data_IF_846163442449
#
_entry.id   IF_846163442449
#
_cell.length_a   1.000
_cell.length_b   1.000
_cell.length_c   1.000
_cell.angle_alpha   90.00
_cell.angle_beta   90.00
_cell.angle_gamma   90.00
#
_symmetry.space_group_name_H-M   'P 1'
#
loop_
_entity.id
_entity.type
_entity.pdbx_description
1 polymer ?
#
# COMPACT_ATOMS: atom_id res chain seq x y z
N UNK A 1 -46.95 -33.40 16.46
CA UNK A 1 -45.44 -33.46 16.29
C UNK A 1 -45.06 -32.18 15.98
N UNK A 2 -44.51 -31.63 16.63
CA UNK A 2 -43.84 -30.41 16.27
C UNK A 2 -42.16 -30.31 16.63
N UNK A 3 -41.08 -30.20 16.47
CA UNK A 3 -39.87 -30.37 16.68
C UNK A 3 -39.59 -28.89 16.68
N UNK A 4 -39.57 -28.23 17.53
CA UNK A 4 -38.71 -26.67 17.41
C UNK A 4 -37.30 -27.13 17.87
N UNK A 5 -36.39 -26.95 16.88
CA UNK A 5 -35.01 -26.98 16.71
C UNK A 5 -34.80 -25.41 17.24
N UNK A 6 -34.37 -25.53 18.56
CA UNK A 6 -33.48 -24.40 19.55
C UNK A 6 -32.14 -24.13 18.86
N UNK A 7 -32.26 -23.15 18.09
CA UNK A 7 -31.61 -22.20 17.15
C UNK A 7 -30.33 -22.02 18.52
N UNK A 8 -29.44 -22.54 18.19
CA UNK A 8 -27.90 -22.43 19.47
C UNK A 8 -27.55 -21.29 19.01
N UNK A 9 -27.61 -20.30 19.28
CA UNK A 9 -26.52 -18.99 19.16
C UNK A 9 -25.19 -19.38 19.67
N UNK A 10 -24.59 -18.98 18.53
CA UNK A 10 -22.84 -18.95 19.11
C UNK A 10 -22.40 -17.59 18.63
N UNK A 11 -21.84 -16.98 19.41
CA UNK A 11 -20.96 -16.16 19.79
C UNK A 11 -19.58 -16.10 19.46
N UNK A 12 -19.26 -15.61 18.20
CA UNK A 12 -17.70 -15.80 17.86
C UNK A 12 -16.97 -14.58 17.95
N UNK A 13 -16.23 -13.96 18.35
CA UNK A 13 -15.59 -12.69 19.11
C UNK A 13 -14.39 -13.49 18.24
N UNK A 14 -14.32 -11.97 17.36
CA UNK A 14 -12.74 -11.53 16.27
C UNK A 14 -11.75 -10.34 17.70
N UNK A 15 -11.09 -10.86 18.43
CA UNK A 15 -10.22 -9.99 18.79
C UNK A 15 -9.26 -9.90 17.40
N UNK A 16 -8.88 -8.77 17.20
CA UNK A 16 -7.79 -7.76 16.01
C UNK A 16 -7.77 -8.45 14.92
N UNK A 17 -9.22 -8.41 13.95
CA UNK A 17 -9.32 -8.59 13.08
C UNK A 17 -8.47 -7.75 11.86
N UNK A 18 -8.09 -8.72 10.65
CA UNK A 18 -6.99 -7.88 10.10
C UNK A 18 -7.94 -6.50 9.40
N UNK A 19 -7.28 -5.52 9.00
CA UNK A 19 -8.17 -4.33 8.69
C UNK A 19 -8.78 -3.63 9.58
N UNK A 20 -9.11 -4.48 11.24
CA UNK A 20 -9.64 -3.64 11.87
C UNK A 20 -11.27 -3.79 11.38
N UNK A 21 -12.64 -2.98 12.26
CA UNK A 21 -13.64 -2.99 11.85
C UNK A 21 -13.68 -2.76 10.41
N UNK A 22 -13.29 -2.50 9.74
CA UNK A 22 -13.30 -1.81 7.94
C UNK A 22 -13.46 -2.85 7.45
N UNK A 23 -12.42 -3.82 7.24
CA UNK A 23 -12.39 -5.17 7.13
C UNK A 23 -13.06 -5.96 7.51
N UNK A 24 -13.73 -6.31 8.71
CA UNK A 24 -14.54 -7.25 8.84
C UNK A 24 -16.07 -7.01 8.32
N UNK A 25 -16.37 -5.70 7.99
CA UNK A 25 -17.88 -5.32 7.34
C UNK A 25 -17.55 -5.78 5.83
N UNK A 26 -16.66 -5.66 5.49
CA UNK A 26 -15.98 -5.69 4.06
C UNK A 26 -16.07 -7.19 3.56
N UNK A 27 -15.66 -7.85 4.43
CA UNK A 27 -15.58 -9.42 4.46
C UNK A 27 -17.17 -9.99 4.70
N UNK A 28 -17.91 -9.56 5.44
CA UNK A 28 -18.91 -9.95 5.96
C UNK A 28 -20.04 -9.31 5.08
N UNK A 29 -19.70 -8.12 4.03
CA UNK A 29 -20.35 -8.18 3.07
C UNK A 29 -20.08 -9.19 1.59
N UNK A 30 -18.90 -9.51 1.59
CA UNK A 30 -18.43 -10.84 0.28
C UNK A 30 -19.13 -11.53 0.84
N UNK A 31 -19.42 -12.01 2.05
CA UNK A 31 -19.70 -13.47 2.57
C UNK A 31 -21.02 -13.56 2.49
N UNK A 32 -21.81 -12.75 2.32
CA UNK A 32 -23.11 -12.21 2.96
C UNK A 32 -24.00 -12.16 1.07
N UNK A 33 -23.32 -11.57 0.53
CA UNK A 33 -23.38 -11.35 -1.07
C UNK A 33 -22.99 -12.59 -2.28
N UNK A 34 -23.54 -14.00 -1.25
CA UNK A 34 -22.80 -15.26 -1.81
C UNK A 34 -21.07 -15.25 -2.80
N UNK A 35 -20.51 -14.27 -2.25
CA UNK A 35 -18.62 -14.40 -3.10
C UNK A 35 -18.87 -13.15 -4.14
N UNK A 36 -19.87 -12.76 -4.79
CA UNK A 36 -20.18 -11.36 -5.74
C UNK A 36 -19.68 -10.00 -4.41
N UNK A 37 -18.62 -9.60 -5.06
CA UNK A 37 -18.35 -8.10 -4.41
C UNK A 37 -17.53 -6.98 -5.55
N UNK A 38 -18.39 -5.55 -5.90
CA UNK A 38 -17.79 -4.92 -6.88
C UNK A 38 -16.20 -4.34 -6.09
N UNK A 39 -15.10 -4.81 -7.13
CA UNK A 39 -14.00 -4.95 -6.51
C UNK A 39 -13.34 -3.39 -7.62
N UNK A 40 -13.13 -2.19 -6.28
CA UNK A 40 -12.89 -1.00 -7.60
C UNK A 40 -11.39 -0.42 -6.73
N UNK A 41 -10.78 0.45 -7.73
CA UNK A 41 -9.23 0.80 -7.35
C UNK A 41 -9.52 1.47 -5.83
N UNK A 42 -10.16 2.06 -5.50
CA UNK A 42 -10.32 2.13 -3.63
C UNK A 42 -10.52 1.30 -2.85
N UNK A 43 -10.55 -0.02 -2.96
CA UNK A 43 -11.14 -1.09 -2.24
C UNK A 43 -9.56 -2.41 -2.33
N UNK A 44 -9.29 -2.54 -3.52
CA UNK A 44 -8.60 -3.61 -3.86
C UNK A 44 -7.72 -3.83 -3.44
N UNK A 45 -6.81 -2.70 -2.84
CA UNK A 45 -5.48 -3.06 -1.79
C UNK A 45 -6.26 -3.78 -0.39
N UNK A 46 -7.25 -3.17 -0.01
CA UNK A 46 -7.86 -3.63 1.54
C UNK A 46 -8.42 -4.94 1.03
N UNK A 47 -9.10 -5.50 -0.22
CA UNK A 47 -9.38 -6.70 -0.42
C UNK A 47 -8.60 -7.42 -0.35
N UNK A 48 -7.56 -7.23 -1.34
CA UNK A 48 -6.23 -8.25 -1.57
C UNK A 48 -5.66 -8.52 -0.42
N UNK A 49 -5.68 -7.44 0.43
CA UNK A 49 -4.92 -7.72 2.20
C UNK A 49 -6.10 -8.98 2.98
N UNK A 50 -7.26 -8.58 3.13
CA UNK A 50 -8.22 -9.18 4.14
C UNK A 50 -8.19 -10.58 3.33
N UNK A 51 -8.20 -10.95 1.80
CA UNK A 51 -8.82 -12.23 1.19
C UNK A 51 -7.46 -13.09 1.81
N UNK A 52 -6.39 -12.78 2.25
CA UNK A 52 -5.31 -13.46 2.17
C UNK A 52 -5.35 -13.34 3.47
N UNK A 53 -5.51 -12.92 4.24
CA UNK A 53 -5.05 -12.59 5.52
C UNK A 53 -5.40 -13.91 6.68
N UNK A 54 -6.89 -14.01 5.97
CA UNK A 54 -7.92 -14.59 6.49
C UNK A 54 -8.00 -16.43 5.10
N UNK A 55 -6.96 -16.65 4.47
CA UNK A 55 -6.71 -17.33 3.50
C UNK A 55 -7.68 -17.59 2.52
N UNK A 56 -8.34 -17.37 1.96
CA UNK A 56 -9.98 -16.96 1.09
C UNK A 56 -9.36 -17.97 -0.52
N UNK A 57 -9.20 -19.04 0.29
CA UNK A 57 -8.28 -20.36 -1.58
C UNK A 57 -9.12 -21.07 -2.02
N UNK A 58 -10.31 -20.96 -1.42
CA UNK A 58 -11.13 -22.44 -2.16
C UNK A 58 -12.32 -21.49 -2.51
N UNK A 59 -12.55 -21.49 -3.63
CA UNK A 59 -14.21 -20.63 -4.34
C UNK A 59 -15.04 -21.19 -3.09
N UNK A 60 -16.23 -20.10 -3.21
CA UNK A 60 -17.40 -19.90 -2.52
C UNK A 60 -18.29 -19.99 -3.32
N UNK A 61 -18.83 -21.22 -3.19
CA UNK A 61 -20.40 -21.12 -4.00
C UNK A 61 -20.40 -21.38 -5.00
N UNK A 62 -19.14 -21.38 -6.12
CA UNK A 62 -18.59 -21.76 -7.48
C UNK A 62 -18.57 -20.74 -8.16
N UNK A 63 -18.00 -19.61 -7.36
CA UNK A 63 -17.61 -18.57 -8.11
C UNK A 63 -15.89 -18.31 -7.36
N UNK A 64 -15.24 -17.54 -8.08
CA UNK A 64 -14.14 -17.46 -7.46
C UNK A 64 -13.99 -16.90 -6.21
N UNK A 65 -12.83 -17.56 -5.32
CA UNK A 65 -12.63 -17.02 -4.57
C UNK A 65 -12.06 -15.37 -4.16
N UNK A 66 -12.23 -14.50 -3.26
CA UNK A 66 -11.82 -13.39 -3.22
C UNK A 66 -10.41 -12.74 -3.55
N UNK A 67 -9.42 -14.09 -2.83
CA UNK A 67 -8.26 -13.73 -2.88
C UNK A 67 -7.67 -14.02 -5.09
N UNK A 68 -8.12 -14.53 -5.49
CA UNK A 68 -8.15 -14.86 -6.98
C UNK A 68 -9.06 -13.84 -7.68
N UNK A 69 -10.04 -13.19 -7.27
CA UNK A 69 -10.67 -11.95 -7.96
C UNK A 69 -10.00 -10.76 -7.95
N UNK A 70 -9.54 -10.36 -6.57
CA UNK A 70 -8.36 -9.21 -6.67
C UNK A 70 -6.87 -8.83 -7.01
N UNK A 71 -6.81 -10.79 -7.15
CA UNK A 71 -5.39 -10.69 -8.36
C UNK A 71 -5.50 -10.65 -9.64
N UNK A 72 -6.81 -11.13 -9.96
CA UNK A 72 -7.38 -10.92 -11.66
C UNK A 72 -7.14 -9.24 -11.94
N UNK A 73 -8.25 -8.71 -10.88
CA UNK A 73 -8.36 -7.50 -10.98
C UNK A 73 -6.81 -6.26 -11.20
N UNK A 74 -5.72 -6.82 -10.24
CA UNK A 74 -4.40 -6.02 -9.90
C UNK A 74 -3.54 -6.71 -11.66
N UNK A 75 -4.34 -7.84 -12.22
CA UNK A 75 -3.63 -8.14 -13.38
C UNK A 75 -3.65 -6.73 -14.37
N UNK A 76 -4.93 -6.18 -14.35
CA UNK A 76 -5.33 -4.78 -15.45
C UNK A 76 -4.89 -3.68 -14.95
N UNK A 77 -3.82 -3.28 -13.93
CA UNK A 77 -3.42 -2.40 -13.62
C UNK A 77 -2.74 -1.05 -14.35
N UNK A 78 -2.45 -2.25 -15.22
CA UNK A 78 -1.39 -0.92 -16.46
C UNK A 78 -2.73 -0.34 -17.60
N UNK A 79 -3.93 -1.04 -17.10
CA UNK A 79 -4.67 -0.37 -18.04
C UNK A 79 -6.15 1.57 -17.26
N UNK A 80 -5.85 1.36 -15.79
CA UNK A 80 -6.14 1.88 -14.74
C UNK A 80 -6.16 3.51 -14.90
N UNK A 81 -6.48 4.40 -14.95
CA UNK A 81 -6.39 6.09 -14.99
C UNK A 81 -5.47 6.25 -13.81
N UNK A 82 -4.60 7.64 -13.96
CA UNK A 82 -3.73 8.19 -12.88
C UNK A 82 -4.30 8.16 -11.49
N UNK A 83 -5.73 9.00 -11.83
CA UNK A 83 -6.21 9.02 -10.45
C UNK A 83 -6.92 7.46 -9.90
N UNK A 84 -7.38 6.37 -10.45
CA UNK A 84 -7.35 5.10 -10.33
C UNK A 84 -6.31 4.73 -9.26
N UNK A 85 -4.98 5.01 -9.67
CA UNK A 85 -3.67 4.90 -9.41
C UNK A 85 -3.61 5.45 -7.71
N UNK A 86 -3.79 6.38 -7.95
CA UNK A 86 -3.68 7.72 -6.86
C UNK A 86 -4.55 7.09 -5.72
N UNK A 87 -5.71 6.72 -6.62
CA UNK A 87 -6.56 6.36 -5.23
C UNK A 87 -6.71 5.02 -4.52
N UNK A 88 -5.94 3.78 -5.41
CA UNK A 88 -5.56 2.38 -5.20
C UNK A 88 -4.21 3.17 -3.41
N UNK A 89 -3.49 3.55 -3.98
CA UNK A 89 -2.28 3.97 -2.96
C UNK A 89 -2.70 4.08 -1.70
N UNK A 90 -3.62 5.72 -2.08
CA UNK A 90 -4.22 6.38 -1.19
C UNK A 90 -4.88 5.22 -0.43
N UNK A 91 -5.99 4.42 -0.11
CA UNK A 91 -6.51 3.56 0.80
C UNK A 91 -5.79 2.49 1.05
N UNK A 92 -4.49 1.77 0.49
CA UNK A 92 -3.63 0.86 1.24
C UNK A 92 -2.66 2.01 2.21
N UNK A 93 -2.33 2.97 2.19
CA UNK A 93 -1.41 3.60 2.85
C UNK A 93 -1.98 3.77 4.45
N UNK A 94 -3.01 3.44 4.44
CA UNK A 94 -3.65 3.47 6.16
C UNK A 94 -3.23 2.00 6.77
N UNK A 95 -3.08 0.91 6.16
CA UNK A 95 -2.54 -0.51 6.33
C UNK A 95 -1.68 -0.74 7.25
N UNK A 96 -0.42 -0.02 6.52
CA UNK A 96 0.69 0.04 6.84
C UNK A 96 0.72 0.10 8.93
N UNK A 97 -0.25 1.01 9.30
CA UNK A 97 -0.01 1.21 10.42
C UNK A 97 -0.05 -0.31 11.46
N UNK A 98 -1.12 -1.40 11.07
CA UNK A 98 -1.01 -2.47 11.48
C UNK A 98 0.37 -3.77 11.75
N UNK A 99 1.28 -2.44 10.57
CA UNK A 99 2.76 -3.33 10.10
C UNK A 99 3.79 -3.26 11.22
N UNK A 100 3.56 -2.01 11.68
CA UNK A 100 4.73 -1.57 12.65
C UNK A 100 4.59 -1.86 13.87
N UNK A 101 3.28 -2.53 14.94
CA UNK A 101 3.22 -2.67 15.95
C UNK A 101 3.70 -4.57 16.04
N UNK A 102 3.59 -5.21 14.69
CA UNK A 102 3.43 -6.42 14.18
C UNK A 102 4.93 -6.50 14.19
N UNK A 103 5.90 -5.69 13.41
CA UNK A 103 6.95 -5.67 13.72
C UNK A 103 8.20 -6.16 15.13
N UNK A 104 8.01 -5.05 15.70
CA UNK A 104 8.16 -5.01 17.25
C UNK A 104 7.68 -6.62 17.64
N UNK A 105 6.40 -7.19 17.45
CA UNK A 105 6.08 -7.96 18.28
C UNK A 105 7.05 -9.41 17.35
N UNK A 106 7.22 -9.64 15.84
CA UNK A 106 7.61 -10.43 14.96
C UNK A 106 8.97 -10.66 15.57
N UNK A 107 10.19 -9.29 15.76
CA UNK A 107 11.31 -9.39 15.74
C UNK A 107 11.71 -9.72 17.92
N UNK A 108 10.42 -9.31 19.08
CA UNK A 108 10.97 -9.93 20.29
C UNK A 108 10.42 -11.56 19.62
N UNK A 109 9.63 -12.02 18.94
CA UNK A 109 9.36 -13.37 18.41
C UNK A 109 10.03 -14.57 18.59
N UNK A 110 10.83 -13.86 17.42
CA UNK A 110 12.07 -14.02 16.42
C UNK A 110 13.38 -14.28 17.76
N UNK A 111 13.61 -13.35 18.49
CA UNK A 111 14.40 -13.32 19.49
C UNK A 111 14.26 -14.16 20.41
N UNK A 112 12.71 -14.19 20.83
CA UNK A 112 12.63 -15.48 21.86
C UNK A 112 12.62 -17.05 21.22
N UNK A 113 12.21 -17.06 19.70
CA UNK A 113 12.55 -18.31 19.24
C UNK A 113 14.06 -19.09 19.26
N UNK A 114 14.80 -18.25 18.94
CA UNK A 114 16.07 -18.23 18.92
C UNK A 114 16.84 -18.92 20.27
N UNK A 115 16.33 -17.91 21.37
CA UNK A 115 16.25 -18.15 22.81
C UNK A 115 15.67 -19.95 23.04
N UNK A 116 14.06 -20.04 22.33
CA UNK A 116 13.52 -21.52 22.37
C UNK A 116 14.51 -22.46 21.67
N UNK A 117 15.16 -22.39 20.60
CA UNK A 117 16.12 -23.06 19.57
C UNK A 117 17.19 -23.29 20.50
N UNK A 118 17.85 -22.37 21.27
CA UNK A 118 18.89 -22.56 22.27
C UNK A 118 18.57 -23.45 23.59
N UNK A 119 16.91 -23.56 24.12
CA UNK A 119 16.68 -24.29 25.19
C UNK A 119 16.25 -25.30 24.37
N UNK A 120 15.91 -25.84 23.18
CA UNK A 120 15.24 -27.11 22.48
C UNK A 120 15.83 -28.18 22.63
N UNK A 121 17.28 -27.86 22.59
CA UNK A 121 18.04 -29.12 22.91
C UNK A 121 17.41 -29.61 24.56
N UNK A 122 16.72 -29.45 25.20
CA UNK A 122 17.04 -29.65 26.56
C UNK A 122 15.31 -30.62 26.30
N UNK A 123 13.94 -30.58 26.13
CA UNK A 123 13.29 -30.98 26.30
C UNK A 123 12.03 -31.28 25.08
N UNK A 124 11.64 -31.99 25.14
CA UNK A 124 10.59 -32.85 24.27
C UNK A 124 8.89 -32.58 24.33
N UNK A 125 8.91 -31.53 25.79
CA UNK A 125 7.09 -31.37 25.38
C UNK A 125 7.19 -29.57 24.98
N UNK A 126 7.97 -28.85 24.31
CA UNK A 126 8.06 -27.55 23.97
C UNK A 126 7.57 -27.83 22.14
N UNK A 127 7.86 -28.90 21.65
CA UNK A 127 7.84 -29.22 20.11
C UNK A 127 5.80 -29.11 19.67
N UNK A 128 4.98 -29.11 20.09
CA UNK A 128 3.44 -28.81 20.07
C UNK A 128 3.42 -27.55 19.62
N UNK A 129 3.98 -27.07 20.68
CA UNK A 129 3.80 -25.30 21.30
C UNK A 129 4.19 -24.38 20.07
N UNK A 130 5.53 -25.04 19.20
CA UNK A 130 6.38 -24.41 18.82
C UNK A 130 6.16 -24.64 16.87
N UNK A 131 5.39 -25.98 16.84
CA UNK A 131 4.29 -26.13 15.12
C UNK A 131 3.47 -24.93 15.13
N UNK A 132 3.06 -24.85 16.25
CA UNK A 132 1.44 -23.56 16.11
C UNK A 132 2.00 -22.99 16.05
N UNK A 133 2.78 -21.94 17.10
CA UNK A 133 4.32 -20.68 16.87
C UNK A 133 4.52 -20.55 15.82
N UNK A 134 5.09 -21.22 14.98
CA UNK A 134 5.99 -21.56 13.30
C UNK A 134 5.05 -21.46 12.55
N UNK A 135 3.52 -22.79 12.10
CA UNK A 135 2.44 -21.72 11.38
C UNK A 135 2.01 -20.25 11.50
N UNK A 136 1.91 -20.44 12.91
CA UNK A 136 1.42 -18.45 13.23
C UNK A 136 1.99 -17.68 12.67
N UNK A 137 3.19 -18.08 13.05
CA UNK A 137 4.62 -16.48 12.28
C UNK A 137 4.55 -16.98 10.58
N UNK A 138 4.55 -17.82 10.35
CA UNK A 138 4.78 -18.43 8.39
C UNK A 138 3.54 -17.87 7.93
N UNK A 139 2.12 -17.85 8.80
CA UNK A 139 1.17 -17.09 8.18
C UNK A 139 1.03 -15.51 7.99
N UNK A 140 1.50 -15.28 9.22
CA UNK A 140 2.20 -13.85 9.47
C UNK A 140 2.56 -13.24 8.32
N UNK A 141 4.13 -13.85 8.27
CA UNK A 141 4.77 -13.69 7.41
C UNK A 141 4.47 -13.48 5.46
N UNK A 142 3.47 -14.27 5.42
CA UNK A 142 2.93 -14.56 4.19
C UNK A 142 2.22 -13.48 3.79
N UNK A 143 0.88 -13.42 4.90
CA UNK A 143 0.30 -12.04 4.76
C UNK A 143 1.13 -10.76 4.43
N UNK A 144 2.23 -10.48 5.08
CA UNK A 144 3.03 -9.58 5.01
C UNK A 144 3.93 -8.93 3.53
N UNK A 145 4.45 -10.58 3.24
CA UNK A 145 4.87 -10.65 1.66
C UNK A 145 3.90 -10.10 0.83
N UNK A 146 2.27 -10.86 0.84
CA UNK A 146 1.29 -10.22 -0.30
C UNK A 146 0.90 -9.18 -0.18
N UNK A 147 0.67 -8.07 1.13
CA UNK A 147 0.38 -6.85 1.32
C UNK A 147 1.53 -5.84 0.17
N UNK A 148 2.37 -6.54 0.81
CA UNK A 148 4.13 -5.64 -0.26
C UNK A 148 3.77 -5.80 -1.28
N UNK A 149 3.48 -7.00 -2.07
CA UNK A 149 3.32 -7.17 -3.54
C UNK A 149 2.27 -6.61 -3.84
N UNK A 150 0.63 -5.99 -3.25
CA UNK A 150 -0.27 -5.42 -4.38
C UNK A 150 -0.03 -4.04 -3.99
N UNK A 151 0.53 -3.67 -2.73
CA UNK A 151 1.12 -2.40 -3.01
C UNK A 151 2.31 -2.22 -4.05
N UNK A 152 3.30 -3.02 -3.67
CA UNK A 152 4.58 -2.84 -4.58
C UNK A 152 4.03 -2.88 -6.33
N UNK A 153 3.37 -3.47 -6.77
CA UNK A 153 2.63 -3.50 -8.08
C UNK A 153 1.98 -2.22 -8.64
N UNK A 154 1.12 -1.17 -7.54
CA UNK A 154 0.67 -0.06 -8.07
C UNK A 154 2.12 0.77 -7.57
N UNK A 155 2.75 0.53 -6.68
CA UNK A 155 4.20 1.41 -7.05
C UNK A 155 4.91 1.12 -8.30
N UNK A 156 5.26 0.34 -8.93
CA UNK A 156 5.71 -0.45 -9.84
C UNK A 156 5.07 0.44 -11.07
N UNK A 157 3.65 0.75 -10.67
CA UNK A 157 3.27 1.29 -11.65
C UNK A 157 3.09 2.70 -12.11
N UNK A 158 2.89 3.17 -11.22
CA UNK A 158 2.73 4.66 -11.06
C UNK A 158 4.00 5.18 -11.89
N UNK A 159 5.70 4.28 -10.99
CA UNK A 159 7.00 4.82 -11.35
C UNK A 159 7.27 4.31 -13.22
N UNK A 160 6.79 3.34 -13.52
CA UNK A 160 6.41 2.93 -15.11
C UNK A 160 5.89 4.41 -16.13
N UNK A 161 5.22 4.68 -15.66
CA UNK A 161 4.25 5.71 -16.00
C UNK A 161 5.16 6.99 -16.00
N UNK A 162 5.57 6.80 -14.89
CA UNK A 162 6.15 8.50 -14.40
C UNK A 162 7.80 8.22 -15.47
N UNK A 163 8.63 7.24 -15.40
CA UNK A 163 9.34 6.85 -16.74
C UNK A 163 8.97 7.31 -17.89
N UNK A 164 7.78 6.89 -18.40
CA UNK A 164 7.18 6.71 -19.57
C UNK A 164 7.22 8.62 -20.14
N UNK A 165 6.54 9.26 -19.35
CA UNK A 165 6.25 10.62 -19.50
C UNK A 165 7.52 11.22 -19.72
N UNK A 166 8.88 11.20 -19.82
CA UNK A 166 10.07 11.64 -19.73
C UNK A 166 10.01 11.90 -21.67
N UNK A 167 9.76 11.20 -22.34
CA UNK A 167 9.47 10.55 -23.72
C UNK A 167 8.40 11.78 -24.41
N UNK A 168 7.22 11.80 -24.11
CA UNK A 168 6.08 12.61 -24.52
C UNK A 168 4.77 13.35 -23.84
N UNK A 169 4.85 14.51 -23.75
CA UNK A 169 4.29 15.29 -22.71
C UNK A 169 2.45 15.07 -23.51
N UNK A 170 1.60 14.42 -24.24
CA UNK A 170 0.41 14.18 -25.14
C UNK A 170 -0.09 12.71 -24.38
N UNK A 171 0.51 11.91 -24.24
CA UNK A 171 0.01 10.56 -23.94
C UNK A 171 -1.28 10.32 -22.74
N UNK A 172 -1.26 10.97 -22.16
CA UNK A 172 -2.55 11.24 -20.87
C UNK A 172 -3.42 12.18 -20.50
N UNK A 173 -3.74 12.26 -22.28
CA UNK A 173 -5.59 12.81 -22.83
C UNK A 173 -6.01 12.13 -23.63
N UNK A 174 -6.89 10.91 -23.75
CA UNK A 174 -7.92 10.75 -24.03
C UNK A 174 -9.33 10.20 -22.82
N UNK A 175 -10.84 10.58 -23.08
CA UNK A 175 -11.13 11.82 -23.67
C UNK A 175 -11.94 12.33 -22.58
N UNK A 176 -11.82 13.75 -23.04
CA UNK A 176 -13.39 14.54 -23.03
C UNK A 176 -13.39 15.31 -24.04
N UNK A 177 -14.53 14.94 -24.84
CA UNK A 177 -15.06 15.54 -26.49
C UNK A 177 -15.83 16.78 -25.38
N UNK A 178 -15.10 18.15 -26.14
CA UNK A 178 -15.87 18.93 -27.14
C UNK A 178 -15.09 20.04 -26.52
N UNK A 179 -14.86 21.10 -27.94
CA UNK A 179 -14.43 22.41 -28.13
C UNK A 179 -13.35 22.98 -28.35
N UNK A 180 -12.73 22.50 -29.34
CA UNK A 180 -12.06 23.77 -29.72
C UNK A 180 -11.91 25.41 -29.31
N UNK A 181 -11.58 25.92 -28.50
CA UNK A 181 -11.57 28.10 -28.92
C UNK A 181 -10.16 27.37 -28.40
N UNK A 182 -9.34 28.43 -29.64
CA UNK A 182 -8.35 28.73 -30.03
C UNK A 182 -7.49 30.14 -29.66
N UNK A 183 -7.57 30.55 -28.70
CA UNK A 183 -6.78 32.10 -28.70
C UNK A 183 -5.35 32.34 -28.20
N UNK A 184 -4.42 32.79 -28.79
CA UNK A 184 -3.12 33.52 -27.75
C UNK A 184 -3.55 34.78 -27.88
N UNK A 185 -2.31 35.15 -26.75
CA UNK A 185 -1.93 36.25 -25.95
C UNK A 185 -2.87 37.24 -25.22
N UNK A 186 -2.37 37.44 -24.30
CA UNK A 186 -1.63 38.02 -23.28
C UNK A 186 -2.04 37.89 -21.63
N UNK A 187 -0.48 37.98 -21.13
CA UNK A 187 -0.41 37.64 -19.72
C UNK A 187 -0.65 38.79 -19.21
N UNK A 188 -1.40 38.56 -17.93
CA UNK A 188 -1.68 39.69 -16.79
C UNK A 188 -1.58 38.46 -15.48
N UNK A 189 -0.63 38.79 -14.89
CA UNK A 189 0.11 37.76 -13.53
C UNK A 189 -0.47 38.61 -11.94
N UNK A 190 -1.33 37.37 -11.38
CA UNK A 190 -1.35 37.78 -9.72
C UNK A 190 -0.71 36.53 -9.32
N UNK A 191 0.48 36.57 -7.92
CA UNK A 191 1.14 36.02 -7.39
C UNK A 191 0.80 35.10 -7.00
N UNK A 192 0.77 33.71 -6.13
CA UNK A 192 2.06 33.13 -5.35
C UNK A 192 3.03 32.42 -5.72
N UNK A 193 4.32 33.34 -5.27
CA UNK A 193 5.46 32.71 -5.91
C UNK A 193 5.92 31.94 -4.94
N UNK A 194 6.04 30.77 -6.10
CA UNK A 194 7.14 29.54 -6.08
C UNK A 194 8.03 29.57 -7.22
N UNK A 195 9.08 29.79 -7.40
CA UNK A 195 9.76 29.89 -8.46
C UNK A 195 9.81 28.55 -8.87
N UNK A 196 10.46 28.29 -10.58
CA UNK A 196 11.24 28.09 -11.49
C UNK A 196 10.92 26.38 -11.49
N UNK A 197 9.77 25.22 -11.99
CA UNK A 197 9.73 23.97 -12.11
C UNK A 197 8.44 24.08 -12.90
N UNK A 198 9.04 24.70 -14.44
CA UNK A 198 7.50 24.09 -15.44
C UNK A 198 6.51 23.29 -16.35
N UNK A 199 7.46 21.95 -16.26
CA UNK A 199 7.10 20.77 -16.78
C UNK A 199 7.50 19.25 -16.55
N UNK A 200 8.24 19.38 -15.37
CA UNK A 200 8.64 17.51 -14.66
C UNK A 200 8.22 17.72 -13.36
N UNK A 201 7.45 18.52 -12.62
CA UNK A 201 6.83 18.90 -11.55
C UNK A 201 4.82 18.51 -11.18
N UNK A 202 4.29 18.09 -11.87
CA UNK A 202 2.91 17.82 -11.84
C UNK A 202 2.60 16.84 -11.54
N UNK A 203 3.62 15.58 -11.09
CA UNK A 203 3.29 14.44 -10.20
C UNK A 203 3.90 15.23 -8.79
N UNK A 204 4.00 15.89 -8.56
CA UNK A 204 4.96 16.20 -6.98
C UNK A 204 3.43 16.66 -6.22
N UNK A 205 3.05 17.24 -6.91
CA UNK A 205 1.33 17.51 -5.76
C UNK A 205 0.69 16.74 -5.36
N UNK A 206 0.18 15.67 -6.42
CA UNK A 206 -0.67 14.53 -5.83
C UNK A 206 0.66 13.51 -5.19
N UNK A 207 2.01 13.31 -5.45
CA UNK A 207 2.46 12.11 -4.62
C UNK A 207 2.82 12.59 -3.29
N UNK A 208 2.58 13.97 -3.12
CA UNK A 208 2.71 14.65 -1.80
C UNK A 208 1.96 14.55 -1.00
N UNK A 209 0.65 14.10 -0.92
CA UNK A 209 -0.45 13.42 -0.33
C UNK A 209 -0.13 12.14 0.24
N UNK A 210 0.56 11.62 -0.30
CA UNK A 210 1.23 9.88 0.60
C UNK A 210 1.64 10.52 1.76
N UNK A 211 1.55 9.29 2.61
CA UNK A 211 2.12 8.96 3.94
C UNK A 211 3.56 8.73 3.83
N UNK A 212 4.73 9.07 4.65
CA UNK A 212 6.37 9.02 4.12
C UNK A 212 6.54 7.54 4.14
N UNK A 213 5.95 6.68 4.61
CA UNK A 213 6.36 4.93 4.29
C UNK A 213 6.04 5.10 2.99
N UNK A 214 4.89 5.67 2.11
CA UNK A 214 4.92 5.15 0.49
C UNK A 214 5.54 5.78 -0.15
N UNK A 215 5.87 7.22 0.44
CA UNK A 215 6.92 8.01 -0.29
C UNK A 215 7.92 6.95 -0.50
N UNK A 216 8.75 6.24 0.78
CA UNK A 216 10.29 5.72 1.19
C UNK A 216 9.94 4.28 -0.61
N UNK A 217 8.94 3.83 -0.60
CA UNK A 217 8.39 2.83 -1.54
C UNK A 217 8.91 3.36 -3.09
N UNK A 218 8.15 4.51 -2.90
CA UNK A 218 7.63 5.48 -4.27
C UNK A 218 9.68 5.32 -4.86
N UNK A 219 10.08 6.14 -3.88
CA UNK A 219 11.30 6.40 -4.09
C UNK A 219 12.12 5.37 -3.71
N UNK A 220 12.87 4.64 -3.34
CA UNK A 220 13.22 3.16 -3.79
C UNK A 220 13.11 2.52 -5.05
N UNK A 221 11.48 2.81 -5.57
CA UNK A 221 11.22 2.02 -7.19
C UNK A 221 11.59 2.89 -7.95
N UNK A 222 11.92 4.17 -7.81
CA UNK A 222 12.17 5.05 -8.68
C UNK A 222 13.56 5.08 -8.61
N UNK A 223 14.34 4.96 -7.71
CA UNK A 223 15.57 4.22 -7.50
C UNK A 223 16.23 3.46 -8.36
N UNK A 224 15.43 2.08 -8.43
CA UNK A 224 15.49 0.90 -9.54
C UNK A 224 15.47 1.21 -10.87
N UNK A 225 14.25 2.25 -11.25
CA UNK A 225 14.05 2.74 -12.51
C UNK A 225 15.22 3.83 -12.88
N UNK A 226 16.04 3.53 -12.21
CA UNK A 226 17.09 4.88 -12.30
C UNK A 226 16.88 5.82 -12.88
N UNK A 227 15.22 6.71 -11.56
CA UNK A 227 15.08 7.81 -12.21
C UNK A 227 16.60 9.41 -12.19
N UNK A 228 16.42 10.70 -12.50
CA UNK A 228 17.16 11.54 -12.29
C UNK A 228 17.61 11.40 -10.72
N UNK A 229 18.43 11.38 -10.31
CA UNK A 229 18.52 11.82 -8.14
C UNK A 229 18.44 13.16 -8.05
N UNK A 230 18.67 14.01 -9.22
CA UNK A 230 18.43 15.66 -8.88
C UNK A 230 17.02 15.89 -8.55
N UNK A 231 16.24 15.29 -9.61
CA UNK A 231 14.73 15.26 -9.53
C UNK A 231 14.05 14.49 -8.85
N UNK A 232 14.26 13.48 -8.15
CA UNK A 232 14.40 12.78 -6.89
C UNK A 232 14.36 13.72 -5.57
N UNK A 233 15.35 14.00 -5.49
CA UNK A 233 16.15 15.45 -4.33
C UNK A 233 14.77 16.69 -4.59
N UNK A 234 14.93 16.92 -5.85
CA UNK A 234 13.65 18.13 -5.87
C UNK A 234 12.63 17.69 -4.94
N UNK A 235 11.67 16.91 -5.82
CA UNK A 235 10.71 16.37 -4.80
C UNK A 235 10.85 16.16 -3.37
N UNK A 236 12.18 15.26 -3.24
CA UNK A 236 12.28 15.29 -1.57
C UNK A 236 11.63 16.51 -1.07
N UNK A 237 12.64 17.13 -1.29
CA UNK A 237 13.06 18.87 -0.58
C UNK A 237 11.23 19.40 -0.79
N UNK A 238 10.29 19.45 -2.02
CA UNK A 238 8.84 19.84 -2.36
C UNK A 238 7.81 19.11 -0.87
N UNK A 239 8.16 17.87 -1.13
CA UNK A 239 7.34 16.90 -0.19
C UNK A 239 7.71 17.14 1.57
N UNK A 240 8.76 17.44 1.70
CA UNK A 240 9.07 17.80 3.48
C UNK A 240 8.63 19.43 3.52
N UNK A 241 8.72 20.30 2.74
CA UNK A 241 7.72 21.62 2.82
C UNK A 241 6.60 21.52 2.62
N UNK A 242 6.04 20.76 2.30
CA UNK A 242 4.64 20.48 1.95
C UNK A 242 3.69 19.37 3.27
N UNK A 243 4.53 18.50 3.94
CA UNK A 243 4.36 17.96 4.61
C UNK A 243 4.55 18.16 6.33
N UNK A 244 5.78 19.57 6.80
CA UNK A 244 6.42 20.21 7.71
C UNK A 244 5.15 20.89 8.10
N UNK A 245 4.02 21.40 7.12
CA UNK A 245 3.28 22.71 7.45
C UNK A 245 1.98 22.36 8.51
N UNK A 246 1.74 20.68 8.63
CA UNK A 246 0.30 20.36 9.11
C UNK A 246 0.51 19.60 9.89
N UNK A 247 2.12 18.93 10.12
CA UNK A 247 2.42 18.11 11.17
C UNK A 247 2.65 18.01 12.34
N UNK A 248 2.50 16.87 13.10
CA UNK A 248 2.84 17.37 14.48
C UNK A 248 4.30 16.78 14.68
N UNK A 249 5.13 17.59 15.86
CA UNK A 249 6.52 17.79 15.67
C UNK A 249 6.95 15.99 15.77
N UNK A 250 5.81 15.24 16.22
CA UNK A 250 7.07 14.05 16.43
C UNK A 250 7.14 13.66 14.84
N UNK A 251 5.67 13.63 14.08
CA UNK A 251 5.39 13.08 12.78
C UNK A 251 6.68 14.19 11.63
N UNK A 252 6.76 14.88 12.19
CA UNK A 252 7.91 16.07 11.22
C UNK A 252 9.33 15.73 11.20
N UNK A 253 9.83 15.26 12.42
CA UNK A 253 10.80 14.50 12.99
C UNK A 253 10.79 13.05 12.42
N UNK A 254 9.89 12.49 12.29
CA UNK A 254 10.21 10.86 11.77
C UNK A 254 10.16 10.98 9.85
N UNK A 255 9.53 12.42 9.56
CA UNK A 255 9.42 12.40 7.97
C UNK A 255 11.06 13.43 7.49
N UNK A 256 11.17 13.68 8.71
CA UNK A 256 12.72 14.25 8.34
C UNK A 256 13.84 13.35 8.25
N UNK A 257 14.24 12.59 9.55
CA UNK A 257 14.76 11.19 9.63
C UNK A 257 14.47 10.19 8.44
N UNK A 258 13.10 9.81 7.88
CA UNK A 258 13.27 9.27 6.62
C UNK A 258 13.25 9.84 5.20
N UNK A 259 13.76 11.22 4.96
CA UNK A 259 13.69 12.15 3.96
C UNK A 259 15.50 12.47 4.04
N UNK A 260 16.25 12.72 5.12
CA UNK A 260 17.47 12.05 5.59
C UNK A 260 17.83 11.29 4.69
N UNK A 261 17.61 9.77 5.37
CA UNK A 261 17.78 8.41 5.09
C UNK A 261 17.71 8.03 3.22
N UNK A 262 16.58 8.96 3.03
CA UNK A 262 16.57 8.85 1.15
C UNK A 262 17.35 9.39 0.01
N UNK A 263 17.46 10.86 1.28
CA UNK A 263 19.02 12.02 0.16
C UNK A 263 20.28 11.26 0.73
N UNK A 264 20.48 10.42 1.29
CA UNK A 264 21.44 9.96 1.78
C UNK A 264 21.90 8.78 0.93
N UNK A 265 20.85 8.11 0.52
CA UNK A 265 20.19 7.18 -0.25
C UNK A 265 20.67 7.46 -1.69
N UNK A 266 20.67 8.58 -2.31
CA UNK A 266 20.66 8.74 -3.44
C UNK A 266 22.29 9.75 -3.93
N UNK A 267 22.47 10.20 -2.78
CA UNK A 267 24.10 10.36 -2.82
C UNK A 267 25.12 9.26 -2.73
N UNK A 268 24.87 8.55 -2.03
CA UNK A 268 26.06 7.17 -2.04
C UNK A 268 25.73 6.22 -3.07
N UNK A 269 24.52 6.26 -4.02
CA UNK A 269 24.78 5.74 -5.30
C UNK A 269 24.86 6.79 -6.81
N UNK A 270 25.09 7.90 -6.15
CA UNK A 270 25.74 8.73 -7.51
C UNK A 270 27.57 8.92 -7.25
N UNK A 271 28.25 8.21 -6.07
CA UNK A 271 29.49 8.42 -6.13
C UNK A 271 30.17 6.89 -6.35
N UNK A 272 29.53 6.62 -7.06
CA UNK A 272 29.94 4.87 -8.11
C UNK A 272 29.38 5.02 -9.41
#
# INVERSE_FOLDING_TARGET
MSTYTRKRTYRVKFQDFPGGPHGFSLMARFCSNKGNIDITPSNIVVFNHEARSLEMIKPYLGSPNLMTQTEEFLLGVDSWSWPDLLIALEHGQHFQYYDRHTTHHVQYLKNNTTLVDKNLKKLTVIKKNSSLFKTKLEKTVQGKMYYAYSLQRLVDEIVGRLSLSKTNPSASSSKSTSFRSSCDSRSTTHNTQTGFFPHYSWWFEDLSAFNVELIDMIIKAMFVEKFDHTLISKFLVYYLKNRAFNATRAETIKIMEKVIDLLFMLDKAASH
#
